data_IF_335896677202
#
_entry.id   IF_335896677202
#
_cell.length_a   1.000
_cell.length_b   1.000
_cell.length_c   1.000
_cell.angle_alpha   90.00
_cell.angle_beta   90.00
_cell.angle_gamma   90.00
#
_symmetry.space_group_name_H-M   'P 1'
#
loop_
_entity.id
_entity.type
_entity.pdbx_description
1 polymer ?
#
# COMPACT_ATOMS: atom_id res chain seq x y z
N UNK A 1 21.03 10.98 -1.30
CA UNK A 1 20.15 11.68 -1.09
C UNK A 1 18.69 10.84 -0.22
N UNK A 2 19.15 9.90 0.92
CA UNK A 2 18.19 9.13 0.95
C UNK A 2 17.36 9.32 2.27
N UNK A 3 17.64 10.21 2.94
CA UNK A 3 16.59 10.20 4.41
C UNK A 3 16.17 11.71 4.94
N UNK A 4 16.60 12.90 4.03
CA UNK A 4 16.07 14.02 4.43
C UNK A 4 14.54 14.74 3.97
N UNK A 5 14.47 14.08 3.04
CA UNK A 5 13.00 14.47 1.99
C UNK A 5 12.45 13.37 3.28
N UNK A 6 12.65 12.18 3.36
CA UNK A 6 11.19 11.35 3.97
C UNK A 6 10.46 11.77 5.53
N UNK A 7 10.94 12.94 6.25
CA UNK A 7 10.25 13.15 7.32
C UNK A 7 10.07 14.95 6.96
N UNK A 8 9.69 15.61 5.84
CA UNK A 8 9.97 17.09 5.95
C UNK A 8 8.38 17.94 5.71
N UNK A 9 7.60 16.59 6.45
CA UNK A 9 6.10 16.86 6.42
C UNK A 9 5.93 16.95 7.69
N UNK A 10 6.65 16.56 8.77
CA UNK A 10 6.53 16.63 10.12
C UNK A 10 7.17 18.13 10.62
N UNK A 11 6.86 17.98 11.84
CA UNK A 11 7.39 19.36 12.76
C UNK A 11 8.47 18.82 13.43
N UNK A 12 9.44 19.59 13.74
CA UNK A 12 11.15 19.66 14.42
C UNK A 12 10.86 18.52 15.27
N UNK A 13 10.10 18.47 16.68
CA UNK A 13 10.38 17.99 17.77
C UNK A 13 9.44 16.19 17.18
N UNK A 14 8.88 15.96 16.07
CA UNK A 14 8.30 15.08 15.52
C UNK A 14 9.59 14.50 14.79
N UNK A 15 10.00 15.15 13.95
CA UNK A 15 11.26 14.88 12.96
C UNK A 15 12.42 13.94 14.54
N UNK A 16 12.71 14.81 15.29
CA UNK A 16 13.22 14.57 15.87
C UNK A 16 12.78 13.08 16.78
N UNK A 17 12.12 12.87 17.15
CA UNK A 17 11.61 11.76 17.63
C UNK A 17 11.53 10.19 16.58
N UNK A 18 11.23 10.83 15.06
CA UNK A 18 11.80 9.68 14.43
C UNK A 18 12.91 8.70 14.78
N UNK A 19 13.62 10.14 14.65
CA UNK A 19 14.99 9.99 14.25
C UNK A 19 15.79 9.37 14.95
N UNK A 20 15.23 9.47 16.35
CA UNK A 20 15.67 8.87 17.79
C UNK A 20 15.10 7.15 17.35
N UNK A 21 13.79 7.11 17.41
CA UNK A 21 13.26 5.95 17.47
C UNK A 21 13.95 5.04 16.30
N UNK A 22 14.96 5.53 14.95
CA UNK A 22 15.12 4.99 14.21
C UNK A 22 16.89 4.17 14.28
N UNK A 23 17.70 4.62 15.66
CA UNK A 23 18.69 4.93 16.21
C UNK A 23 18.73 3.99 17.67
N UNK A 24 17.92 4.43 18.91
CA UNK A 24 17.96 4.10 19.73
C UNK A 24 16.04 3.68 19.88
N UNK A 25 15.53 3.05 19.38
CA UNK A 25 13.66 2.66 19.89
C UNK A 25 13.68 2.67 21.62
N UNK A 26 14.42 2.14 22.54
CA UNK A 26 14.59 1.62 23.72
C UNK A 26 14.27 2.86 24.64
N UNK A 27 14.84 3.95 24.44
CA UNK A 27 14.45 5.41 24.49
C UNK A 27 13.36 6.54 24.04
N UNK A 28 12.44 5.99 23.36
CA UNK A 28 11.34 6.45 22.81
C UNK A 28 9.76 5.85 23.33
N UNK A 29 8.71 6.39 23.21
CA UNK A 29 7.71 5.65 22.97
C UNK A 29 7.28 5.41 21.93
N UNK A 30 7.33 4.01 21.69
CA UNK A 30 7.11 3.14 20.59
C UNK A 30 5.72 3.16 20.20
N UNK A 31 4.54 2.69 21.33
CA UNK A 31 3.37 3.71 20.96
C UNK A 31 2.70 4.81 20.09
N UNK A 32 3.32 5.85 20.95
CA UNK A 32 3.35 7.10 20.41
C UNK A 32 3.98 7.19 18.57
N UNK A 33 5.22 6.85 18.48
CA UNK A 33 5.97 6.22 17.37
C UNK A 33 4.97 5.76 16.01
N UNK A 34 4.57 4.99 17.04
CA UNK A 34 3.84 4.07 15.77
C UNK A 34 2.54 4.99 15.59
N UNK A 35 1.91 5.72 16.41
CA UNK A 35 0.56 6.03 16.21
C UNK A 35 0.64 7.51 14.98
N UNK A 36 2.24 7.88 15.33
CA UNK A 36 2.36 9.18 14.56
C UNK A 36 2.46 9.36 13.00
N UNK A 37 2.94 7.39 12.92
CA UNK A 37 3.07 7.25 11.43
C UNK A 37 2.23 6.75 10.73
N UNK A 38 1.45 6.46 11.74
CA UNK A 38 0.23 5.97 11.16
C UNK A 38 -0.84 7.42 10.37
N UNK A 39 -0.72 7.99 11.32
CA UNK A 39 -1.66 9.22 11.14
C UNK A 39 -1.05 10.50 9.75
N UNK A 40 0.44 10.19 10.10
CA UNK A 40 0.94 10.78 8.41
C UNK A 40 0.63 10.11 7.51
N UNK A 41 0.60 8.87 7.71
CA UNK A 41 0.58 7.78 6.00
C UNK A 41 -1.29 7.85 5.86
N UNK A 42 -2.22 8.18 6.40
CA UNK A 42 -3.43 8.44 5.82
C UNK A 42 -3.36 9.75 5.07
N UNK A 43 -2.52 10.85 5.74
CA UNK A 43 -3.27 12.27 5.43
C UNK A 43 -1.70 12.52 4.23
N UNK A 44 -0.85 12.00 3.81
CA UNK A 44 0.51 12.38 2.52
C UNK A 44 0.70 11.06 2.23
N UNK A 45 0.25 11.27 1.00
CA UNK A 45 0.47 10.12 -0.27
C UNK A 45 2.01 9.49 -0.20
N UNK A 46 2.91 11.00 -0.10
CA UNK A 46 4.33 10.56 -0.71
C UNK A 46 4.95 9.68 0.93
N UNK A 47 4.58 10.24 1.86
CA UNK A 47 4.99 9.70 2.64
C UNK A 47 4.15 8.00 3.15
N UNK A 48 3.14 8.40 2.77
CA UNK A 48 2.32 6.89 2.76
C UNK A 48 3.46 5.51 2.35
N UNK A 49 4.18 6.08 0.48
CA UNK A 49 4.79 5.19 0.08
C UNK A 49 5.96 4.70 0.59
N UNK A 50 6.75 5.90 1.44
CA UNK A 50 8.12 5.77 2.47
C UNK A 50 7.99 4.75 3.61
N UNK A 51 6.31 4.99 4.61
CA UNK A 51 6.59 5.02 5.45
C UNK A 51 6.82 3.06 5.98
N UNK A 52 6.65 2.19 4.69
CA UNK A 52 6.96 1.07 5.12
C UNK A 52 8.26 0.54 5.20
N UNK A 53 9.55 1.64 4.84
CA UNK A 53 10.78 1.73 5.05
C UNK A 53 11.13 2.08 6.44
N UNK A 54 10.01 3.31 7.29
CA UNK A 54 10.67 3.21 8.36
C UNK A 54 10.41 2.12 9.60
N UNK A 55 9.11 1.67 9.00
CA UNK A 55 8.64 0.75 10.07
C UNK A 55 9.61 -0.16 9.79
N UNK A 56 9.77 -0.89 8.57
CA UNK A 56 11.05 -1.91 9.19
C UNK A 56 12.22 -1.67 9.82
N UNK A 57 12.88 -0.46 9.32
CA UNK A 57 13.99 -0.10 10.29
C UNK A 57 13.83 -0.21 11.34
N UNK A 58 12.45 0.38 11.95
CA UNK A 58 12.47 0.79 13.60
C UNK A 58 12.39 -0.79 14.08
N UNK A 59 11.76 -1.69 13.41
CA UNK A 59 11.09 -2.90 13.95
C UNK A 59 13.11 -4.11 13.68
N UNK A 60 13.44 -3.71 12.95
CA UNK A 60 15.34 -4.16 12.75
C UNK A 60 15.83 -3.66 14.04
N UNK A 61 15.84 -2.17 14.15
CA UNK A 61 16.86 -1.72 15.36
C UNK A 61 15.60 -2.42 16.59
N UNK A 62 14.84 -2.33 17.07
CA UNK A 62 14.30 -2.82 18.07
C UNK A 62 14.82 -4.32 18.82
N UNK A 63 14.14 -5.04 18.18
CA UNK A 63 15.17 -6.60 17.77
C UNK A 63 16.07 -6.96 17.72
N UNK A 64 17.43 -5.94 17.21
CA UNK A 64 18.64 -5.91 17.89
C UNK A 64 19.11 -5.32 19.03
N UNK A 65 18.14 -4.43 19.64
CA UNK A 65 18.55 -3.70 20.85
C UNK A 65 17.91 -5.05 21.98
N UNK A 66 16.48 -5.42 22.00
CA UNK A 66 16.35 -5.66 23.27
C UNK A 66 15.29 -7.02 22.45
N UNK A 67 15.41 -7.81 21.56
CA UNK A 67 14.75 -8.75 21.27
C UNK A 67 13.18 -8.78 21.44
N UNK A 68 12.76 -7.28 20.89
CA UNK A 68 11.59 -6.68 21.42
C UNK A 68 10.91 -6.83 20.21
N UNK A 69 9.45 -6.71 20.36
CA UNK A 69 8.63 -6.37 19.31
C UNK A 69 7.31 -5.60 19.59
N UNK A 70 7.14 -4.51 20.35
CA UNK A 70 6.34 -3.70 21.22
C UNK A 70 5.93 -2.26 20.01
N UNK A 71 6.95 -2.40 19.19
CA UNK A 71 6.81 -1.46 17.87
C UNK A 71 5.93 -2.14 16.50
N UNK A 72 5.64 -3.16 16.55
CA UNK A 72 5.36 -3.87 15.30
C UNK A 72 4.24 -4.19 15.84
N UNK A 73 4.38 -4.77 17.25
CA UNK A 73 2.79 -5.11 17.86
C UNK A 73 1.40 -3.59 18.01
N UNK A 74 2.28 -2.49 18.03
CA UNK A 74 1.41 -1.56 18.19
C UNK A 74 1.07 -1.07 16.85
N UNK A 75 2.30 -0.71 15.59
CA UNK A 75 1.97 -0.94 14.43
C UNK A 75 0.84 -1.34 13.73
N UNK A 76 0.75 -2.53 14.02
CA UNK A 76 -0.20 -3.89 13.63
C UNK A 76 -1.54 -3.16 14.30
N UNK A 77 -1.55 -3.19 15.62
CA UNK A 77 -3.09 -2.99 16.13
C UNK A 77 -3.68 -1.87 15.73
N UNK A 78 -2.52 -0.61 15.31
CA UNK A 78 -3.27 0.51 15.30
C UNK A 78 -3.69 0.61 13.74
N UNK A 79 -3.21 -0.54 12.34
CA UNK A 79 -3.65 -0.92 11.31
C UNK A 79 -5.21 -1.34 11.04
N UNK A 80 -5.07 -2.38 12.06
CA UNK A 80 -6.24 -3.47 12.10
C UNK A 80 -7.94 -1.97 12.79
N UNK A 81 -7.38 -1.15 13.58
CA UNK A 81 -7.95 -0.21 13.87
C UNK A 81 -8.53 0.87 13.01
N UNK A 82 -7.81 0.96 11.93
CA UNK A 82 -8.15 1.84 10.87
C UNK A 82 -8.72 1.22 9.37
N UNK A 83 -8.50 -0.06 9.44
CA UNK A 83 -8.82 -1.25 8.61
C UNK A 83 -10.15 -1.48 8.82
N UNK A 84 -11.12 -1.70 10.05
CA UNK A 84 -12.16 -1.63 10.64
C UNK A 84 -13.30 -0.83 10.27
N UNK A 85 -12.78 0.47 10.05
CA UNK A 85 -13.93 1.71 10.04
C UNK A 85 -13.53 2.16 8.50
N UNK A 86 -12.96 1.13 7.83
CA UNK A 86 -12.23 1.48 6.13
C UNK A 86 -13.47 1.75 5.08
N UNK A 87 -14.71 1.57 5.76
CA UNK A 87 -15.73 2.05 4.39
C UNK A 87 -15.86 3.56 5.26
N UNK A 88 -16.20 3.80 6.25
CA UNK A 88 -16.29 5.04 7.00
C UNK A 88 -15.56 6.31 6.44
N UNK A 89 -13.95 5.50 6.47
CA UNK A 89 -13.04 6.46 6.09
C UNK A 89 -12.98 6.61 4.53
N UNK A 90 -13.42 5.91 3.78
CA UNK A 90 -13.93 5.87 2.10
C UNK A 90 -15.13 6.86 1.95
N UNK A 91 -15.90 6.98 2.74
CA UNK A 91 -16.93 7.58 2.76
C UNK A 91 -16.92 9.11 3.48
N UNK A 92 -15.99 9.33 4.17
CA UNK A 92 -15.16 10.58 4.25
C UNK A 92 -14.21 11.45 3.59
N UNK A 93 -13.44 10.59 2.94
CA UNK A 93 -12.64 10.76 2.62
C UNK A 93 -11.52 9.72 1.26
N UNK A 94 -11.96 9.97 -0.04
CA UNK A 94 -11.10 8.91 -0.75
C UNK A 94 -10.04 8.92 -0.95
N UNK A 95 -8.90 10.18 -0.23
CA UNK A 95 -7.87 10.51 -0.67
C UNK A 95 -7.17 9.85 0.79
N UNK A 96 -7.98 9.65 1.89
CA UNK A 96 -7.27 9.06 2.93
C UNK A 96 -7.77 7.61 2.78
N UNK A 97 -8.65 7.74 2.37
CA UNK A 97 -8.55 5.75 1.89
C UNK A 97 -7.58 5.25 0.92
N UNK A 98 -7.14 5.75 -0.13
CA UNK A 98 -6.35 6.10 -0.95
C UNK A 98 -4.59 5.61 -0.33
N UNK A 99 -4.55 6.49 0.87
CA UNK A 99 -3.41 6.72 1.69
C UNK A 99 -3.06 5.23 2.36
N UNK A 100 -4.34 5.25 2.70
CA UNK A 100 -4.56 3.56 4.07
C UNK A 100 -3.95 2.28 2.80
N UNK A 101 -4.94 2.63 1.68
CA UNK A 101 -4.42 1.55 0.97
C UNK A 101 -2.81 0.89 0.23
N UNK A 102 -2.47 2.25 -0.05
CA UNK A 102 -0.92 2.48 -0.18
C UNK A 102 -0.23 2.06 1.39
N UNK A 103 0.02 2.63 2.59
CA UNK A 103 0.34 2.19 3.55
C UNK A 103 0.18 1.01 3.88
N UNK A 104 -0.94 0.40 4.20
CA UNK A 104 -1.25 -1.87 3.89
C UNK A 104 -0.18 -2.10 3.09
N UNK A 105 -0.20 -1.87 1.94
CA UNK A 105 0.76 -2.38 0.51
C UNK A 105 2.21 -2.45 1.12
N UNK A 106 2.40 -1.10 1.71
CA UNK A 106 3.80 -1.03 1.64
C UNK A 106 4.21 -1.35 2.99
N UNK A 107 3.30 -1.79 4.38
CA UNK A 107 3.80 -2.78 5.42
C UNK A 107 4.03 -3.83 4.67
N UNK A 108 3.05 -4.51 4.29
CA UNK A 108 2.76 -6.21 3.64
C UNK A 108 4.45 -5.57 2.81
N UNK A 109 4.57 -5.45 2.04
CA UNK A 109 6.01 -5.18 1.31
C UNK A 109 7.26 -5.15 1.68
N UNK A 110 7.62 -4.49 2.92
CA UNK A 110 8.93 -4.15 3.63
C UNK A 110 8.62 -5.00 4.92
N UNK A 111 7.49 -5.14 5.83
CA UNK A 111 7.46 -5.60 7.10
C UNK A 111 7.53 -7.59 6.51
N UNK A 112 8.69 -8.14 6.79
CA UNK A 112 8.55 -8.98 6.74
C UNK A 112 9.42 -10.10 8.04
N UNK A 113 9.20 -11.50 8.17
CA UNK A 113 9.29 -11.79 9.75
C UNK A 113 10.26 -13.15 8.83
N UNK A 114 11.32 -13.45 9.02
CA UNK A 114 12.40 -14.17 8.80
C UNK A 114 12.17 -14.33 6.91
N UNK A 115 12.38 -13.06 6.40
CA UNK A 115 11.95 -12.49 4.54
C UNK A 115 10.86 -13.32 4.08
N UNK A 116 9.69 -13.67 4.96
CA UNK A 116 8.64 -13.98 4.72
C UNK A 116 7.39 -13.01 4.72
N UNK A 117 6.40 -12.58 3.87
CA UNK A 117 6.06 -11.75 4.00
C UNK A 117 5.02 -11.98 5.36
N UNK A 118 4.34 -11.33 6.22
CA UNK A 118 3.64 -11.25 7.65
C UNK A 118 1.80 -11.82 6.65
N UNK A 119 1.58 -13.12 7.27
CA UNK A 119 0.41 -13.49 6.40
C UNK A 119 -0.74 -12.85 7.13
N UNK A 120 -0.91 -12.32 8.27
CA UNK A 120 -1.74 -11.64 8.97
C UNK A 120 -2.34 -10.16 7.84
N UNK A 121 -0.66 -10.07 7.27
CA UNK A 121 -1.60 -8.65 6.20
C UNK A 121 -2.08 -9.07 5.24
N UNK A 122 -1.83 -10.40 4.72
CA UNK A 122 -2.35 -11.20 3.23
C UNK A 122 -3.98 -10.34 3.31
N UNK A 123 -4.37 -11.25 4.13
CA UNK A 123 -6.52 -10.89 3.85
C UNK A 123 -6.66 -9.55 3.50
N UNK A 124 -6.10 -8.84 5.17
CA UNK A 124 -6.54 -7.47 4.66
C UNK A 124 -6.11 -6.63 3.42
N UNK A 125 -5.05 -7.21 3.06
CA UNK A 125 -4.26 -6.34 1.73
C UNK A 125 -5.22 -6.48 1.04
N UNK A 126 -6.01 -8.15 0.56
CA UNK A 126 -6.78 -8.30 -0.11
C UNK A 126 -7.90 -8.20 -0.31
N UNK A 127 -8.48 -7.67 1.40
CA UNK A 127 -10.11 -7.10 1.04
C UNK A 127 -9.89 -5.82 0.69
N UNK A 128 -8.81 -4.58 0.56
CA UNK A 128 -8.77 -3.78 0.49
C UNK A 128 -8.76 -3.48 -1.10
N UNK A 129 -8.01 -4.45 -1.94
CA UNK A 129 -7.74 -4.76 -3.29
C UNK A 129 -9.11 -4.88 -3.89
N UNK A 130 -9.71 -6.01 -3.40
CA UNK A 130 -11.26 -6.19 -3.71
C UNK A 130 -12.23 -5.58 -3.22
N UNK A 131 -11.98 -4.04 -2.23
CA UNK A 131 -12.49 -2.76 -2.35
C UNK A 131 -12.93 -2.14 -3.69
N UNK A 132 -11.26 -1.51 -3.93
CA UNK A 132 -11.30 -0.90 -4.92
C UNK A 132 -11.56 -1.58 -5.94
N UNK A 133 -11.70 -2.64 -6.58
CA UNK A 133 -12.21 -3.72 -7.77
C UNK A 133 -13.93 -3.88 -7.68
N UNK A 134 -14.25 -2.90 -6.52
CA UNK A 134 -15.85 -2.96 -7.01
C UNK A 134 -16.55 -1.82 -8.05
N UNK A 135 -17.38 -1.98 -8.32
CA UNK A 135 -18.65 -1.24 -9.58
C UNK A 135 -18.07 0.22 -9.22
N UNK A 136 -18.32 0.66 -7.97
CA UNK A 136 -18.77 2.22 -7.93
C UNK A 136 -16.92 2.54 -7.53
N UNK A 137 -16.01 1.94 -7.06
CA UNK A 137 -14.71 1.98 -7.07
C UNK A 137 -14.05 2.59 -8.39
N UNK A 138 -14.50 1.40 -9.00
CA UNK A 138 -13.95 1.97 -10.19
C UNK A 138 -14.01 2.83 -11.67
N UNK A 139 -15.18 3.89 -11.30
CA UNK A 139 -15.59 5.19 -11.66
C UNK A 139 -14.56 5.82 -10.56
N UNK A 140 -14.02 5.71 -9.71
CA UNK A 140 -13.16 6.58 -9.43
C UNK A 140 -11.95 6.59 -9.96
N UNK A 141 -11.28 7.52 -10.59
CA UNK A 141 -9.95 7.44 -10.86
C UNK A 141 -8.90 7.15 -10.07
N UNK A 142 -8.69 7.69 -8.90
CA UNK A 142 -8.06 7.98 -7.94
C UNK A 142 -7.84 6.18 -7.13
N UNK A 143 -9.12 5.97 -7.37
CA UNK A 143 -9.12 4.43 -6.41
C UNK A 143 -8.42 3.47 -7.63
N UNK A 144 -8.73 3.36 -8.70
CA UNK A 144 -8.51 2.94 -9.89
C UNK A 144 -7.02 2.86 -9.94
N UNK A 145 -6.43 4.14 -9.74
CA UNK A 145 -4.78 4.06 -9.86
C UNK A 145 -4.03 4.22 -8.77
N UNK A 146 -4.76 3.92 -7.59
CA UNK A 146 -4.06 2.97 -6.41
C UNK A 146 -3.92 1.96 -6.50
N UNK A 147 -5.33 1.26 -7.00
CA UNK A 147 -5.66 -0.34 -7.35
C UNK A 147 -4.15 -0.63 -8.20
N UNK A 148 -3.94 -0.32 -9.12
CA UNK A 148 -3.28 -1.13 -10.76
C UNK A 148 -1.84 -0.42 -9.99
N UNK A 149 -1.52 0.94 -9.58
CA UNK A 149 -0.14 0.82 -8.69
C UNK A 149 0.41 0.09 -7.70
N UNK A 150 -0.66 -0.84 -6.95
CA UNK A 150 -0.42 -1.85 -5.59
C UNK A 150 -0.31 -3.18 -6.43
N UNK A 151 -1.04 -3.86 -7.13
CA UNK A 151 -1.07 -4.78 -8.20
C UNK A 151 0.65 -4.94 -9.06
N UNK A 152 0.94 -3.66 -9.35
CA UNK A 152 2.61 -3.50 -9.96
C UNK A 152 3.08 -3.93 -9.12
N UNK A 153 3.70 -3.60 -7.98
CA UNK A 153 4.09 -3.43 -6.79
C UNK A 153 4.05 -5.04 -5.92
N UNK A 154 3.05 -5.13 -5.49
CA UNK A 154 3.10 -6.64 -4.48
C UNK A 154 2.05 -7.28 -5.14
N UNK A 155 1.74 -7.29 -6.56
CA UNK A 155 0.75 -8.79 -7.46
C UNK A 155 1.72 -9.80 -7.25
N UNK A 156 2.43 -9.76 -7.92
CA UNK A 156 3.28 -11.62 -7.85
C UNK A 156 3.65 -12.16 -6.39
N UNK A 157 3.90 -11.16 -5.22
CA UNK A 157 4.19 -11.70 -3.95
C UNK A 157 2.40 -12.07 -3.36
N UNK A 158 1.56 -11.14 -3.79
CA UNK A 158 0.40 -11.47 -3.39
C UNK A 158 -0.35 -12.36 -3.45
N UNK A 159 -0.24 -13.10 -5.15
CA UNK A 159 -0.80 -14.17 -5.75
C UNK A 159 0.28 -15.66 -5.50
N UNK A 160 1.67 -15.35 -5.20
CA UNK A 160 2.27 -16.77 -4.50
C UNK A 160 1.49 -16.75 -2.78
N UNK A 161 1.04 -15.97 -2.32
CA UNK A 161 0.66 -15.93 -0.81
C UNK A 161 -0.42 -16.75 -1.32
N UNK A 162 -1.53 -16.42 -2.35
CA UNK A 162 -2.86 -16.58 -2.69
C UNK A 162 -4.02 -16.22 -3.73
N UNK A 163 -3.24 -17.62 -4.84
CA UNK A 163 -3.48 -17.38 -5.98
C UNK A 163 -4.96 -17.70 -6.16
N UNK A 164 -5.98 -18.12 -5.64
CA UNK A 164 -7.43 -18.47 -5.74
C UNK A 164 -7.80 -17.04 -5.21
N UNK A 165 -7.36 -15.83 -4.53
CA UNK A 165 -7.90 -14.59 -4.46
C UNK A 165 -7.78 -13.84 -5.29
N UNK A 166 -6.40 -13.96 -5.65
CA UNK A 166 -5.91 -13.09 -6.77
C UNK A 166 -6.46 -13.12 -8.46
N UNK A 167 -6.98 -14.97 -8.60
CA UNK A 167 -8.40 -15.25 -9.54
C UNK A 167 -9.32 -14.66 -9.55
N UNK A 168 -10.03 -14.37 -8.18
CA UNK A 168 -11.18 -14.12 -7.70
C UNK A 168 -11.01 -12.24 -8.08
N UNK A 169 -10.07 -11.60 -7.40
CA UNK A 169 -9.79 -10.21 -7.75
C UNK A 169 -9.78 -9.96 -9.71
N UNK A 170 -9.03 -10.74 -10.27
CA UNK A 170 -8.78 -10.32 -11.52
C UNK A 170 -10.39 -10.94 -12.34
N UNK A 171 -11.88 -11.81 -11.87
CA UNK A 171 -12.30 -11.94 -12.07
C UNK A 171 -13.16 -10.50 -12.35
N UNK A 172 -13.34 -9.88 -11.16
CA UNK A 172 -14.03 -8.37 -10.76
C UNK A 172 -13.06 -7.94 -11.88
N UNK A 173 -11.96 -7.48 -12.20
CA UNK A 173 -11.37 -6.76 -12.83
C UNK A 173 -11.98 -6.80 -14.59
N UNK A 174 -12.28 -8.14 -14.92
CA UNK A 174 -12.54 -8.45 -16.26
C UNK A 174 -14.22 -7.93 -16.39
N UNK A 175 -14.89 -8.41 -15.27
CA UNK A 175 -16.31 -7.79 -15.26
C UNK A 175 -16.66 -6.54 -15.46
N UNK A 176 -16.12 -5.90 -14.69
CA UNK A 176 -15.65 -4.24 -14.11
C UNK A 176 -15.27 -3.78 -15.54
N UNK A 177 -14.75 -4.20 -16.51
CA UNK A 177 -13.64 -3.59 -17.73
C UNK A 177 -15.03 -3.87 -18.61
N UNK A 178 -15.76 -5.01 -19.06
CA UNK A 178 -16.45 -5.74 -19.79
C UNK A 178 -17.58 -5.27 -19.75
N UNK A 179 -18.14 -4.87 -18.80
CA UNK A 179 -19.82 -4.92 -18.32
C UNK A 179 -19.99 -3.36 -17.78
N UNK A 180 -19.47 -2.74 -17.22
CA UNK A 180 -18.93 -1.60 -16.55
C UNK A 180 -19.44 -0.57 -17.42
N UNK A 181 -20.79 0.31 -17.34
CA UNK A 181 -21.05 1.15 -18.23
C UNK A 181 -19.94 3.18 -17.52
N UNK A 182 -19.91 3.60 -17.85
CA UNK A 182 -19.20 4.84 -17.47
C UNK A 182 -18.34 5.09 -17.00
N UNK A 183 -17.19 3.84 -17.37
CA UNK A 183 -15.59 3.94 -16.74
C UNK A 183 -14.97 4.84 -18.24
N UNK A 184 -14.28 5.73 -17.45
CA UNK A 184 -13.74 7.37 -17.93
C UNK A 184 -12.03 6.20 -18.78
N UNK A 185 -11.85 6.47 -20.02
CA UNK A 185 -10.84 6.23 -20.74
C UNK A 185 -9.60 6.08 -20.43
N UNK A 186 -9.02 7.02 -19.01
CA UNK A 186 -8.06 6.39 -18.63
C UNK A 186 -8.17 5.06 -17.41
N UNK A 187 -9.31 5.01 -16.90
CA UNK A 187 -10.05 3.63 -16.27
C UNK A 187 -9.76 2.19 -17.08
N UNK A 188 -10.45 2.79 -18.31
CA UNK A 188 -10.01 1.43 -19.14
C UNK A 188 -8.84 1.38 -19.46
N UNK A 189 -8.14 2.21 -19.80
CA UNK A 189 -6.45 1.92 -19.72
C UNK A 189 -5.96 1.59 -19.27
N UNK A 190 -5.65 1.74 -17.76
CA UNK A 190 -5.17 1.80 -16.58
C UNK A 190 -6.13 -0.53 -16.55
N UNK A 191 -7.00 -0.33 -16.12
CA UNK A 191 -7.63 -1.98 -16.30
C UNK A 191 -6.81 -2.75 -17.42
N UNK A 192 -7.08 -2.08 -18.65
CA UNK A 192 -6.16 -3.15 -19.81
C UNK A 192 -4.88 -3.62 -20.02
N UNK A 193 -4.09 -2.35 -19.17
CA UNK A 193 -2.85 -2.28 -18.44
C UNK A 193 -2.69 -3.67 -17.56
N UNK A 194 -3.30 -3.89 -16.74
CA UNK A 194 -2.81 -4.13 -16.02
C UNK A 194 -3.63 -6.03 -15.83
N UNK A 195 -4.34 -6.30 -16.69
CA UNK A 195 -5.13 -7.20 -16.93
C UNK A 195 -3.87 -8.34 -18.07
N UNK A 196 -2.86 -7.27 -19.19
CA UNK A 196 -2.38 -7.64 -19.94
C UNK A 196 -0.77 -8.01 -18.67
N UNK A 197 -0.73 -6.90 -18.13
CA UNK A 197 0.44 -7.37 -17.20
C UNK A 197 0.40 -8.65 -15.93
N UNK A 198 -0.59 -8.99 -15.95
CA UNK A 198 -0.89 -10.12 -15.02
C UNK A 198 -0.72 -11.20 -16.09
N UNK A 199 -1.17 -11.41 -17.42
CA UNK A 199 -1.26 -12.21 -18.00
C UNK A 199 0.30 -12.80 -18.67
N UNK A 200 1.34 -11.43 -18.50
CA UNK A 200 2.62 -11.55 -19.13
C UNK A 200 3.07 -12.53 -17.74
N UNK A 201 2.72 -12.92 -16.51
CA UNK A 201 3.32 -12.96 -15.42
C UNK A 201 4.20 -12.14 -14.67
N UNK A 202 3.50 -10.61 -14.36
CA UNK A 202 3.49 -9.93 -13.88
C UNK A 202 4.91 -8.95 -14.40
N UNK A 203 4.96 -8.75 -15.73
CA UNK A 203 5.56 -8.83 -16.60
C UNK A 203 4.91 -7.65 -18.08
N UNK A 204 5.37 -6.67 -18.48
CA UNK A 204 4.43 -6.28 -19.93
C UNK A 204 5.13 -6.86 -20.26
N UNK A 205 4.89 -7.07 -22.32
CA UNK A 205 5.76 -7.44 -23.44
C UNK A 205 6.33 -5.75 -23.72
N UNK A 206 7.23 -5.80 -24.51
CA UNK A 206 7.96 -4.76 -25.25
C UNK A 206 7.03 -4.02 -26.24
N UNK A 207 5.58 -4.63 -26.84
CA UNK A 207 4.67 -3.83 -27.21
C UNK A 207 3.79 -3.52 -26.51
N UNK A 208 3.19 -3.99 -25.04
CA UNK A 208 2.47 -3.31 -24.23
C UNK A 208 3.18 -1.85 -23.77
N UNK A 209 4.49 -2.02 -23.53
CA UNK A 209 5.46 -0.80 -22.71
C UNK A 209 5.24 -0.18 -23.61
N UNK A 210 4.99 -0.13 -25.34
CA UNK A 210 5.18 0.98 -26.10
C UNK A 210 3.46 2.01 -26.48
N UNK A 211 2.75 0.94 -26.13
CA UNK A 211 1.56 1.56 -26.07
C UNK A 211 1.02 2.12 -25.10
N UNK A 212 1.11 1.68 -23.94
CA UNK A 212 0.91 2.70 -22.78
C UNK A 212 2.59 3.63 -22.26
N UNK A 213 3.43 3.47 -22.42
CA UNK A 213 4.07 4.57 -21.98
C UNK A 213 4.56 5.40 -22.96
N UNK A 214 4.67 4.61 -24.63
CA UNK A 214 5.48 5.80 -25.75
C UNK A 214 5.11 6.08 -26.69
N UNK A 215 3.19 5.89 -26.61
CA UNK A 215 2.82 6.78 -27.20
C UNK A 215 1.87 8.22 -26.46
N UNK A 216 2.63 8.71 -25.92
CA UNK A 216 2.85 10.10 -25.47
C UNK A 216 3.69 11.18 -26.05
N UNK A 217 4.03 10.92 -27.58
CA UNK A 217 4.70 12.33 -28.19
C UNK A 217 3.85 11.85 -29.15
N UNK A 218 3.04 12.98 -29.99
CA UNK A 218 2.62 13.68 -30.60
C UNK A 218 1.30 14.73 -30.54
#
# INVERSE_FOLDING_TARGET
>A
MGCREQFQSFDPDTQMLLKTALKDPSSVDLEKVSNIIVDQSLKDQVFSKEAGRICYTIVQAEAKQSDGNVFRRNLLNRLQREFKVREDMRARSIHEWVCYVTFICNIFDYLKVNNMPMVALVHPVYDCMMRLAQPDALKNEEEVDCLVLQLHRIGEQLEKANSQRMDQLFFLLRDGFLLQEGLTSMTRLLLLEILEFRAGGWMLSSTANKYYYSEISD
#
